data_IF_064628279364
#
_entry.id   IF_064628279364
#
_cell.length_a   1.000
_cell.length_b   1.000
_cell.length_c   1.000
_cell.angle_alpha   90.00
_cell.angle_beta   90.00
_cell.angle_gamma   90.00
#
_symmetry.space_group_name_H-M   'P 1'
#
loop_
_entity.id
_entity.type
_entity.pdbx_description
1 polymer ?
#
# COMPACT_ATOMS: atom_id res chain seq x y z
N UNK A 1 15.46 15.90 -8.53
CA UNK A 1 14.01 15.74 -9.03
C UNK A 1 13.77 13.88 -8.82
N UNK A 2 13.06 13.59 -7.65
CA UNK A 2 12.95 11.83 -7.14
C UNK A 2 11.46 11.81 -7.83
N UNK A 3 10.69 11.82 -7.87
CA UNK A 3 9.49 11.92 -8.12
C UNK A 3 8.93 10.63 -9.35
N UNK A 4 8.77 9.43 -9.07
CA UNK A 4 7.71 8.89 -10.53
C UNK A 4 8.59 7.12 -10.49
N UNK A 5 9.26 7.35 -9.16
CA UNK A 5 9.19 5.12 -9.40
C UNK A 5 8.12 5.30 -8.19
N UNK A 6 7.20 5.21 -7.51
CA UNK A 6 6.66 4.81 -6.02
C UNK A 6 5.51 3.90 -6.50
N UNK A 7 4.87 4.24 -7.64
CA UNK A 7 3.86 3.78 -8.32
C UNK A 7 3.89 2.25 -8.69
N UNK A 8 5.00 1.68 -8.87
CA UNK A 8 4.67 0.62 -9.40
C UNK A 8 4.86 -0.91 -8.20
N UNK A 9 5.44 -0.48 -7.07
CA UNK A 9 5.49 -1.23 -5.66
C UNK A 9 4.62 -1.88 -5.45
N UNK A 10 3.28 -0.75 -5.61
CA UNK A 10 1.99 -0.70 -4.58
C UNK A 10 0.97 -2.09 -5.60
N UNK A 11 1.09 -1.56 -6.88
CA UNK A 11 0.60 -2.23 -8.25
C UNK A 11 1.13 -4.26 -8.18
N UNK A 12 1.94 -4.03 -7.92
CA UNK A 12 2.62 -5.48 -8.25
C UNK A 12 2.44 -6.44 -7.22
N UNK A 13 1.70 -5.88 -6.22
CA UNK A 13 1.30 -6.46 -5.32
C UNK A 13 -0.11 -7.65 -5.50
N UNK A 14 0.09 -8.65 -5.33
CA UNK A 14 -0.98 -10.08 -5.82
C UNK A 14 -1.79 -9.35 -4.84
N UNK A 15 -2.94 -9.22 -5.23
CA UNK A 15 -4.06 -8.83 -4.48
C UNK A 15 -4.40 -7.79 -4.24
N UNK A 16 -3.83 -6.87 -4.68
CA UNK A 16 -3.90 -5.24 -4.40
C UNK A 16 -4.42 -5.03 -6.08
N UNK A 17 -5.70 -5.10 -5.91
CA UNK A 17 -6.76 -4.78 -7.24
C UNK A 17 -6.47 -2.68 -7.52
N UNK A 18 -7.20 -2.36 -8.11
CA UNK A 18 -7.50 -1.38 -8.01
C UNK A 18 -8.40 -0.05 -7.40
N UNK A 19 -8.88 -1.28 -6.85
CA UNK A 19 -10.15 -1.16 -5.54
C UNK A 19 -9.32 -0.32 -4.55
N UNK A 20 -8.87 -1.61 -4.12
CA UNK A 20 -7.42 -1.50 -2.75
C UNK A 20 -6.94 -0.68 -2.88
N UNK A 21 -5.85 -0.55 -4.43
CA UNK A 21 -5.28 0.97 -4.02
C UNK A 21 -6.20 2.15 -3.71
N UNK A 22 -7.27 2.54 -4.35
CA UNK A 22 -8.16 3.24 -4.92
C UNK A 22 -8.10 3.33 -3.35
N UNK A 23 -8.78 2.63 -2.12
CA UNK A 23 -9.39 2.15 -1.08
C UNK A 23 -8.08 3.57 -0.43
N UNK A 24 -7.09 2.59 -0.25
CA UNK A 24 -5.49 3.05 0.27
C UNK A 24 -4.85 4.61 -0.09
N UNK A 25 -5.33 4.76 -1.06
CA UNK A 25 -4.63 6.44 -1.54
C UNK A 25 -6.27 7.38 -0.95
N UNK A 26 -6.93 6.78 -1.11
CA UNK A 26 -8.30 7.82 -0.18
C UNK A 26 -7.88 7.75 1.12
N UNK A 27 -7.87 6.71 1.98
CA UNK A 27 -7.31 6.95 3.31
C UNK A 27 -6.10 7.81 3.62
N UNK A 28 -4.95 6.96 3.34
CA UNK A 28 -3.19 7.08 3.71
C UNK A 28 -2.88 8.53 2.84
N UNK A 29 -3.46 8.64 1.05
CA UNK A 29 -3.08 10.55 0.30
C UNK A 29 -2.04 9.66 0.08
N UNK A 30 -1.09 8.68 -0.01
CA UNK A 30 0.26 8.37 -0.66
C UNK A 30 1.12 7.68 -0.53
N UNK A 31 2.12 7.02 -1.41
CA UNK A 31 2.62 5.31 -0.69
C UNK A 31 3.56 5.59 0.23
N UNK A 32 3.92 6.73 0.59
CA UNK A 32 4.82 6.84 1.49
C UNK A 32 4.24 7.10 2.88
N UNK A 33 2.99 7.07 3.23
CA UNK A 33 2.26 7.43 4.06
C UNK A 33 1.64 5.80 4.45
N UNK A 34 1.48 5.29 3.54
CA UNK A 34 0.70 3.52 3.60
C UNK A 34 2.70 2.93 4.04
N UNK A 35 3.55 3.10 4.08
CA UNK A 35 4.55 2.77 4.31
C UNK A 35 4.94 3.16 5.61
N UNK A 36 4.75 4.22 5.93
CA UNK A 36 4.52 4.45 7.78
C UNK A 36 3.13 4.34 8.79
N UNK A 37 2.28 3.79 8.06
CA UNK A 37 1.04 3.30 8.66
C UNK A 37 1.30 1.82 8.97
N UNK A 38 0.77 1.81 9.90
CA UNK A 38 0.68 0.87 11.01
C UNK A 38 -0.26 -0.95 10.14
N UNK A 39 0.38 -2.09 10.19
CA UNK A 39 0.04 -2.98 9.65
C UNK A 39 -1.40 -3.60 9.81
N UNK A 40 -1.73 -2.75 10.87
CA UNK A 40 -3.34 -2.67 11.48
C UNK A 40 -4.05 -2.13 11.09
N UNK A 41 -3.83 -0.47 10.60
CA UNK A 41 -4.44 0.27 9.76
C UNK A 41 -4.62 -0.47 8.13
N UNK A 42 -3.69 -0.61 7.53
CA UNK A 42 -3.81 -1.17 6.59
C UNK A 42 -4.75 -2.36 5.99
N UNK A 43 -4.42 -3.24 7.40
CA UNK A 43 -5.66 -5.02 7.50
C UNK A 43 -6.32 -3.96 7.46
N UNK A 44 -7.26 -3.08 8.31
CA UNK A 44 -8.82 -2.68 8.62
C UNK A 44 -9.28 -2.35 7.61
N UNK A 45 -8.38 -1.85 5.95
CA UNK A 45 -8.74 -1.77 4.85
C UNK A 45 -8.79 -2.13 3.76
N UNK A 46 -7.96 -3.26 3.87
CA UNK A 46 -7.60 -4.28 3.16
C UNK A 46 -7.46 -6.11 3.49
N UNK A 47 -7.38 -5.89 4.45
CA UNK A 47 -7.16 -7.62 5.11
C UNK A 47 -5.94 -7.50 5.78
N UNK A 48 -5.82 -8.38 6.78
CA UNK A 48 -4.22 -8.85 7.16
C UNK A 48 -3.35 -9.22 6.34
N UNK A 49 -3.75 -10.05 5.17
CA UNK A 49 -2.95 -10.83 4.38
C UNK A 49 -2.43 -9.56 3.05
N UNK A 50 -3.32 -8.93 2.79
CA UNK A 50 -2.78 -8.01 1.85
C UNK A 50 -2.26 -6.65 2.73
N UNK A 51 -2.23 -6.69 3.36
CA UNK A 51 -1.34 -5.49 4.27
C UNK A 51 0.21 -5.87 4.83
N UNK A 52 -0.29 -7.42 5.42
CA UNK A 52 1.63 -8.00 5.22
C UNK A 52 2.37 -7.91 3.73
N UNK A 53 1.46 -8.93 2.70
CA UNK A 53 1.88 -8.00 1.23
C UNK A 53 2.90 -6.90 1.38
N UNK A 54 1.76 -5.59 1.48
CA UNK A 54 1.97 -4.42 1.38
C UNK A 54 3.64 -3.57 2.20
N UNK A 55 3.31 -4.81 3.39
CA UNK A 55 4.14 -3.75 4.34
C UNK A 55 5.72 -4.95 3.54
N UNK A 56 6.08 -5.56 3.42
CA UNK A 56 6.72 -6.77 3.01
C UNK A 56 7.40 -5.69 1.86
N UNK A 57 6.58 -5.60 0.83
CA UNK A 57 6.90 -5.11 -0.07
C UNK A 57 7.72 -3.32 0.02
N UNK A 58 7.33 -2.75 0.96
CA UNK A 58 7.69 -1.79 1.29
C UNK A 58 9.11 -1.47 1.84
N UNK A 59 9.32 -2.51 2.97
CA UNK A 59 10.74 -2.71 3.26
C UNK A 59 11.94 -3.79 2.55
N UNK A 60 11.48 -3.94 1.65
CA UNK A 60 11.89 -4.66 0.41
C UNK A 60 12.74 -3.36 -0.62
#
# INVERSE_FOLDING_TARGET
>A
RKKRLTRSRLDDIEGVGPITRNKLLKHFGSVDNIKKATIEDISQIIGKKLAYSVLEELNK
#
